data_IF_688925097013
#
_entry.id   IF_688925097013
#
_cell.length_a   1.000
_cell.length_b   1.000
_cell.length_c   1.000
_cell.angle_alpha   90.00
_cell.angle_beta   90.00
_cell.angle_gamma   90.00
#
_symmetry.space_group_name_H-M   'P 1'
#
loop_
_entity.id
_entity.type
_entity.pdbx_description
1 polymer ?
#
# COMPACT_ATOMS: atom_id res chain seq x y z
N UNK A 1 6.34 -5.37 -1.33
CA UNK A 1 5.95 -4.88 -0.72
C UNK A 1 6.27 -4.55 0.78
N UNK A 2 6.10 -5.59 1.55
CA UNK A 2 6.79 -5.33 2.82
C UNK A 2 8.11 -4.83 2.93
N UNK A 3 8.82 -4.59 2.04
CA UNK A 3 10.18 -4.13 2.53
C UNK A 3 10.13 -2.24 2.21
N UNK A 4 9.10 -2.10 1.20
CA UNK A 4 8.90 -0.36 0.81
C UNK A 4 8.58 -0.16 1.99
N UNK A 5 7.46 -0.36 2.53
CA UNK A 5 6.78 0.22 4.31
C UNK A 5 7.82 0.23 5.27
N UNK A 6 8.72 -0.70 5.10
CA UNK A 6 9.57 -0.79 6.14
C UNK A 6 11.17 0.07 6.00
N UNK A 7 11.28 0.06 4.85
CA UNK A 7 12.85 1.15 4.74
C UNK A 7 12.88 2.50 4.93
N UNK A 8 11.98 3.08 4.81
CA UNK A 8 11.78 4.68 5.07
C UNK A 8 10.72 5.50 5.41
N UNK A 9 10.06 4.84 6.41
CA UNK A 9 8.53 5.62 7.41
C UNK A 9 7.62 5.70 7.00
N UNK A 10 7.54 5.56 5.36
CA UNK A 10 6.51 5.31 4.87
C UNK A 10 5.15 4.72 4.75
N UNK A 11 4.14 5.19 5.69
CA UNK A 11 2.88 4.14 6.46
C UNK A 11 2.00 3.97 5.20
N UNK A 12 2.19 5.03 4.15
CA UNK A 12 1.19 4.58 3.35
C UNK A 12 2.03 4.77 1.85
N UNK A 13 1.25 3.60 0.83
CA UNK A 13 1.64 3.96 -0.72
C UNK A 13 0.79 4.47 -1.63
N UNK A 14 1.20 5.85 -2.41
CA UNK A 14 0.27 6.12 -3.00
C UNK A 14 0.51 5.28 -4.32
N UNK A 15 -1.68 4.91 -4.64
CA UNK A 15 -1.52 4.52 -6.21
C UNK A 15 -1.94 5.43 -7.10
N UNK A 16 -1.41 5.44 -8.13
CA UNK A 16 -1.40 6.02 -9.45
C UNK A 16 -1.54 5.38 -10.61
N UNK A 17 -2.79 6.29 -10.76
CA UNK A 17 -3.14 5.64 -12.41
C UNK A 17 -3.12 6.25 -13.70
N UNK A 18 -3.67 6.61 -15.03
CA UNK A 18 -3.07 7.12 -15.79
C UNK A 18 -2.95 8.66 -15.86
N UNK A 19 -2.10 9.58 -16.50
CA UNK A 19 -1.14 10.83 -16.33
C UNK A 19 -0.99 11.32 -15.22
N UNK A 20 -0.43 10.22 -13.59
CA UNK A 20 0.21 10.54 -12.68
C UNK A 20 -1.15 10.55 -11.61
N UNK A 21 -2.78 10.39 -12.20
CA UNK A 21 -3.35 10.55 -11.20
C UNK A 21 -3.32 9.98 -9.97
N UNK A 22 -3.48 10.50 -8.81
CA UNK A 22 -4.16 9.65 -6.90
C UNK A 22 -5.18 9.04 -7.64
N UNK A 23 -4.89 7.54 -7.58
CA UNK A 23 -6.43 6.66 -7.62
C UNK A 23 -6.79 6.01 -6.46
N UNK A 24 -5.81 6.04 -5.08
CA UNK A 24 -5.98 5.22 -4.17
C UNK A 24 -4.91 5.49 -2.96
N UNK A 25 -4.71 4.85 -1.85
CA UNK A 25 -4.20 4.79 -0.86
C UNK A 25 -3.28 3.65 0.09
N UNK A 26 -2.66 2.77 -0.62
CA UNK A 26 -2.10 1.44 -0.09
C UNK A 26 -1.91 1.57 1.38
N UNK A 27 -2.40 1.30 2.43
CA UNK A 27 -1.68 0.98 3.95
C UNK A 27 -0.77 -0.25 4.51
N UNK A 28 0.00 -0.41 5.41
CA UNK A 28 0.10 -1.12 5.91
C UNK A 28 -0.60 -2.54 6.50
N UNK A 29 -1.66 -1.67 6.79
CA UNK A 29 -3.00 -2.07 8.07
C UNK A 29 -3.55 -3.08 6.59
N UNK A 30 -3.79 -2.16 5.34
CA UNK A 30 -4.61 -3.23 4.24
C UNK A 30 -3.84 -4.35 3.71
N UNK A 31 -2.86 -4.06 3.90
CA UNK A 31 -1.74 -5.53 3.62
C UNK A 31 -2.22 -6.61 4.64
N UNK A 32 -1.96 -6.31 6.08
CA UNK A 32 -2.25 -7.33 6.97
C UNK A 32 -3.73 -8.03 6.69
N UNK A 33 -4.87 -6.61 6.85
CA UNK A 33 -6.10 -7.43 6.09
C UNK A 33 -6.44 -8.10 5.09
N UNK A 34 -5.39 -8.16 3.93
CA UNK A 34 -5.39 -9.17 2.86
C UNK A 34 -4.79 -10.13 3.47
N UNK A 35 -4.11 -10.72 4.14
CA UNK A 35 -3.12 -11.84 4.23
C UNK A 35 -4.05 -12.60 5.93
N UNK A 36 -4.67 -11.69 6.41
CA UNK A 36 -5.44 -12.27 7.16
C UNK A 36 -7.16 -12.71 6.95
N UNK A 37 -7.42 -12.33 5.63
CA UNK A 37 -8.58 -12.78 5.18
C UNK A 37 -8.68 -14.22 4.14
N UNK A 38 -7.04 -14.76 4.16
CA UNK A 38 -6.98 -15.80 2.99
C UNK A 38 -7.21 -15.41 1.44
N UNK A 39 -6.97 -16.42 0.32
CA UNK A 39 -7.28 -16.38 -0.60
C UNK A 39 -9.23 -16.69 -0.29
#
# INVERSE_FOLDING_TARGET
LVPLFSATGHHHLPIVGEQARLVGILTQSDLVKALSHGP
#
